data_IF_856531702585
#
_entry.id   IF_856531702585
#
_cell.length_a   1.000
_cell.length_b   1.000
_cell.length_c   1.000
_cell.angle_alpha   90.00
_cell.angle_beta   90.00
_cell.angle_gamma   90.00
#
_symmetry.space_group_name_H-M   'P 1'
#
loop_
_entity.id
_entity.type
_entity.pdbx_description
1 polymer ?
#
# COMPACT_ATOMS: atom_id res chain seq x y z
N UNK A 1 5.40 -29.52 6.59
CA UNK A 1 6.97 -28.16 6.96
C UNK A 1 6.60 -27.51 7.58
N UNK A 2 7.73 -27.31 8.86
CA UNK A 2 7.82 -25.94 9.51
C UNK A 2 9.43 -25.67 9.38
N UNK A 3 9.86 -24.67 9.17
CA UNK A 3 11.24 -24.14 9.38
C UNK A 3 11.31 -23.10 10.18
N UNK A 4 12.66 -23.15 10.95
CA UNK A 4 12.60 -22.35 12.32
C UNK A 4 14.11 -21.87 12.12
N UNK A 5 14.67 -20.92 13.10
CA UNK A 5 16.57 -20.68 13.05
C UNK A 5 16.17 -21.35 14.34
N UNK A 6 17.27 -22.74 14.74
CA UNK A 6 17.85 -22.62 15.77
C UNK A 6 18.72 -21.16 16.31
N UNK A 7 17.96 -21.26 17.62
CA UNK A 7 18.81 -19.96 18.51
C UNK A 7 20.06 -20.06 19.02
N UNK A 8 20.70 -21.13 18.99
CA UNK A 8 21.85 -21.16 19.70
C UNK A 8 23.03 -21.02 18.53
N UNK A 9 22.48 -22.20 17.16
CA UNK A 9 23.55 -21.69 15.66
C UNK A 9 23.04 -21.07 14.73
N UNK A 10 22.00 -20.58 15.17
CA UNK A 10 21.18 -19.45 13.80
C UNK A 10 21.21 -20.25 12.48
N UNK A 11 21.18 -21.69 12.64
CA UNK A 11 20.87 -22.18 11.38
C UNK A 11 19.80 -22.38 10.89
N UNK A 12 19.34 -22.17 9.47
CA UNK A 12 17.73 -23.20 9.51
C UNK A 12 17.75 -24.44 9.62
N UNK A 13 16.43 -24.67 10.22
CA UNK A 13 16.06 -26.13 10.54
C UNK A 13 15.36 -26.12 9.69
N UNK A 14 14.85 -27.11 8.96
CA UNK A 14 13.66 -27.44 7.88
C UNK A 14 13.04 -29.01 8.83
N UNK A 15 11.62 -29.30 9.04
CA UNK A 15 11.21 -30.24 9.52
C UNK A 15 9.80 -30.32 8.95
N UNK A 16 9.66 -31.91 8.96
CA UNK A 16 8.20 -32.65 8.48
C UNK A 16 7.50 -32.08 9.62
N UNK A 17 5.67 -31.78 10.11
CA UNK A 17 5.09 -31.71 11.11
C UNK A 17 5.23 -32.77 11.88
N UNK A 18 5.62 -33.82 11.59
CA UNK A 18 5.97 -35.24 12.71
C UNK A 18 7.59 -35.13 12.92
N UNK A 19 8.57 -33.93 12.86
CA UNK A 19 9.70 -33.90 12.94
C UNK A 19 10.84 -34.09 11.96
N UNK A 20 10.36 -35.09 11.30
CA UNK A 20 11.89 -35.40 10.81
C UNK A 20 12.34 -34.51 10.04
N UNK A 21 13.71 -34.33 9.91
CA UNK A 21 14.34 -33.17 9.23
C UNK A 21 14.23 -33.59 7.62
N UNK A 22 14.23 -32.61 7.03
CA UNK A 22 13.94 -32.64 5.70
C UNK A 22 15.58 -31.89 4.90
N UNK A 23 15.98 -32.79 3.74
CA UNK A 23 16.93 -32.04 2.96
C UNK A 23 17.03 -30.64 2.59
N UNK A 24 18.12 -30.12 2.47
CA UNK A 24 17.74 -28.49 1.86
C UNK A 24 17.36 -28.88 0.80
N UNK A 25 18.12 -29.63 -0.19
CA UNK A 25 17.45 -29.46 -1.77
C UNK A 25 15.88 -30.14 -1.73
N UNK A 26 15.62 -30.58 -0.92
CA UNK A 26 14.03 -31.07 -0.56
C UNK A 26 13.32 -29.78 -0.42
N UNK A 27 13.70 -28.95 0.58
CA UNK A 27 13.14 -27.69 0.94
C UNK A 27 13.01 -26.74 -0.18
N UNK A 28 14.09 -26.43 -1.09
CA UNK A 28 14.07 -25.60 -2.00
C UNK A 28 12.86 -26.29 -2.94
N UNK A 29 12.80 -27.41 -3.20
CA UNK A 29 11.53 -27.45 -4.20
C UNK A 29 10.73 -27.66 -3.92
N UNK A 30 10.30 -27.86 -2.61
CA UNK A 30 9.00 -27.27 -1.81
C UNK A 30 8.99 -26.00 -2.16
N UNK A 31 9.73 -25.42 -1.64
CA UNK A 31 9.78 -23.71 -1.50
C UNK A 31 9.45 -23.13 -2.87
N UNK A 32 9.48 -23.59 -3.90
CA UNK A 32 9.22 -23.09 -5.26
C UNK A 32 7.78 -22.86 -5.46
N UNK A 33 6.97 -23.72 -5.14
CA UNK A 33 5.18 -23.77 -5.40
C UNK A 33 4.80 -23.46 -3.69
N UNK A 34 5.60 -23.42 -3.01
CA UNK A 34 4.58 -23.18 -1.38
C UNK A 34 4.07 -21.91 -0.86
N UNK A 35 2.95 -22.07 -0.01
CA UNK A 35 2.36 -20.81 0.69
C UNK A 35 3.00 -20.64 1.58
N UNK A 36 4.17 -19.79 1.87
CA UNK A 36 5.23 -19.29 3.14
C UNK A 36 3.61 -18.57 4.18
N UNK A 37 3.43 -18.85 5.54
CA UNK A 37 3.14 -18.42 6.76
C UNK A 37 4.11 -17.97 7.42
N UNK A 38 4.71 -17.07 8.26
CA UNK A 38 5.49 -16.83 8.66
C UNK A 38 5.20 -16.24 10.81
N UNK A 39 5.91 -16.34 11.65
CA UNK A 39 5.46 -16.28 12.84
C UNK A 39 6.75 -15.97 13.38
N UNK A 40 6.80 -15.40 13.94
CA UNK A 40 7.89 -14.61 14.71
C UNK A 40 7.77 -14.61 16.43
N UNK A 41 8.72 -14.93 17.17
CA UNK A 41 8.10 -15.30 18.85
C UNK A 41 9.43 -14.41 19.58
N UNK A 42 9.36 -14.24 20.77
CA UNK A 42 10.14 -13.12 21.61
C UNK A 42 11.12 -14.62 22.53
N UNK A 43 11.70 -14.09 22.68
CA UNK A 43 12.72 -15.13 23.70
C UNK A 43 12.34 -16.29 24.56
N UNK A 44 10.98 -15.64 25.29
CA UNK A 44 10.43 -16.56 26.03
C UNK A 44 9.35 -17.38 25.29
N UNK A 45 8.93 -17.61 23.55
CA UNK A 45 8.63 -18.72 22.98
C UNK A 45 6.64 -17.73 22.26
N UNK A 46 6.93 -16.55 22.90
CA UNK A 46 5.37 -16.14 22.66
C UNK A 46 5.68 -15.54 21.29
N UNK A 47 4.77 -15.80 20.45
CA UNK A 47 4.23 -15.35 19.37
C UNK A 47 4.00 -14.06 19.71
N UNK A 48 4.79 -12.95 18.78
CA UNK A 48 4.57 -11.23 18.86
C UNK A 48 4.28 -10.95 17.40
N UNK A 49 4.48 -11.88 16.30
CA UNK A 49 3.49 -11.50 14.94
C UNK A 49 3.32 -12.92 14.33
N UNK A 50 2.21 -12.84 13.14
CA UNK A 50 1.77 -13.93 12.41
C UNK A 50 1.04 -13.55 11.10
N UNK A 51 2.22 -13.83 10.33
CA UNK A 51 1.58 -13.64 8.61
C UNK A 51 0.50 -14.60 8.37
N UNK A 52 -0.21 -14.69 7.43
CA UNK A 52 -1.15 -15.44 7.06
C UNK A 52 -1.33 -15.32 5.33
N UNK A 53 -1.30 -17.00 4.54
CA UNK A 53 -1.57 -16.84 3.31
C UNK A 53 -3.14 -16.52 2.96
N UNK A 54 -4.41 -16.57 3.92
CA UNK A 54 -5.31 -16.01 3.67
C UNK A 54 -6.01 -14.58 3.44
N UNK A 55 -6.47 -13.61 2.73
CA UNK A 55 -6.90 -12.68 2.20
C UNK A 55 -7.48 -11.87 3.19
N UNK A 56 -8.19 -12.56 4.30
CA UNK A 56 -9.03 -12.28 5.42
C UNK A 56 -7.88 -11.81 6.68
N UNK A 57 -8.08 -11.02 7.29
CA UNK A 57 -7.31 -10.34 8.73
C UNK A 57 -7.90 -11.58 9.89
N UNK A 58 -6.78 -12.37 10.22
CA UNK A 58 -7.97 -13.05 11.29
C UNK A 58 -8.35 -12.16 12.29
N UNK A 59 -9.32 -12.67 13.43
CA UNK A 59 -9.81 -12.05 14.68
C UNK A 59 -8.29 -11.42 15.56
N UNK A 60 -7.53 -11.76 15.72
CA UNK A 60 -6.19 -11.32 16.27
C UNK A 60 -5.77 -10.16 15.55
N UNK A 61 -5.68 -10.09 14.37
CA UNK A 61 -5.17 -8.86 13.53
C UNK A 61 -6.32 -8.20 13.60
N UNK A 62 -7.39 -8.50 13.13
CA UNK A 62 -8.53 -7.48 13.59
C UNK A 62 -8.68 -6.47 14.70
N UNK A 63 -8.30 -7.28 15.99
CA UNK A 63 -8.10 -6.57 17.32
C UNK A 63 -7.16 -5.96 17.21
N UNK A 64 -5.87 -5.76 16.81
CA UNK A 64 -5.10 -5.58 16.67
C UNK A 64 -4.81 -4.03 16.02
N UNK A 65 -5.60 -4.00 14.44
CA UNK A 65 -5.80 -2.84 14.39
C UNK A 65 -7.00 -2.54 14.58
N UNK A 66 -7.86 -2.35 15.32
CA UNK A 66 -8.92 -1.77 16.16
C UNK A 66 -8.21 -0.98 17.43
N UNK A 67 -7.15 -1.56 18.06
CA UNK A 67 -6.39 -0.68 18.71
C UNK A 67 -4.96 0.11 18.27
N UNK A 68 -4.78 -0.14 16.96
CA UNK A 68 -3.76 1.02 16.50
C UNK A 68 -4.14 1.92 16.07
N UNK A 69 -5.57 1.68 15.17
CA UNK A 69 -6.31 2.82 14.33
C UNK A 69 -7.57 3.45 15.17
N UNK A 70 -8.07 3.01 16.31
CA UNK A 70 -9.04 3.50 16.50
C UNK A 70 -10.26 3.40 15.92
N UNK A 71 -10.51 3.46 14.55
CA UNK A 71 -11.54 3.38 14.17
C UNK A 71 -10.90 3.95 12.35
N UNK A 72 -11.97 4.06 11.67
CA UNK A 72 -11.70 4.36 10.06
C UNK A 72 -10.44 5.13 9.64
N UNK A 73 -9.10 4.93 9.49
CA UNK A 73 -8.37 5.44 9.34
C UNK A 73 -8.51 7.43 8.38
N UNK A 74 -9.48 7.12 7.64
CA UNK A 74 -9.98 8.12 6.55
C UNK A 74 -11.07 9.24 7.30
N UNK A 75 -11.90 9.10 7.89
CA UNK A 75 -13.12 9.49 8.80
C UNK A 75 -13.00 9.51 10.32
N UNK A 76 -12.10 8.66 10.39
CA UNK A 76 -12.75 8.25 12.18
C UNK A 76 -13.96 7.89 12.68
N UNK A 77 -14.43 7.38 11.97
CA UNK A 77 -16.08 6.66 12.26
C UNK A 77 -15.62 5.42 12.89
N UNK A 78 -16.59 4.98 14.29
CA UNK A 78 -16.31 3.96 15.20
C UNK A 78 -16.00 2.53 14.32
N UNK A 79 -14.99 1.59 14.88
CA UNK A 79 -14.00 0.24 14.46
C UNK A 79 -15.19 -0.52 14.13
N UNK A 80 -16.76 -0.89 14.54
CA UNK A 80 -17.56 -1.37 14.33
C UNK A 80 -17.74 -1.31 12.99
N UNK A 81 -17.45 -0.12 12.07
CA UNK A 81 -17.78 -0.14 11.02
C UNK A 81 -17.19 -0.41 9.85
N UNK A 82 -16.03 -0.53 10.31
CA UNK A 82 -14.45 -0.67 9.66
C UNK A 82 -14.50 -2.13 9.24
N UNK A 83 -13.71 -2.41 7.97
CA UNK A 83 -13.15 -3.28 7.66
C UNK A 83 -11.45 -3.43 7.73
N UNK A 84 -10.87 -4.26 7.52
CA UNK A 84 -9.44 -4.29 7.08
C UNK A 84 -9.22 -4.51 5.90
N UNK A 85 -8.54 -3.25 5.68
CA UNK A 85 -8.07 -3.04 3.83
C UNK A 85 -6.77 -3.07 4.16
N UNK A 86 -6.35 -3.72 2.86
CA UNK A 86 -5.03 -4.26 2.50
C UNK A 86 -4.17 -2.58 1.99
N UNK A 87 -2.96 -2.34 2.47
CA UNK A 87 -2.43 -0.67 1.93
C UNK A 87 -1.75 -0.94 0.64
N UNK A 88 -1.11 -2.60 0.19
CA UNK A 88 -0.77 -2.92 -1.29
C UNK A 88 -1.83 -4.35 -1.73
N UNK A 89 -2.54 -3.89 -2.31
CA UNK A 89 -3.44 -4.71 -2.82
C UNK A 89 -2.95 -6.26 -2.73
N UNK A 90 -3.90 -7.34 -1.77
CA UNK A 90 -3.69 -8.71 -2.17
C UNK A 90 -3.79 -9.42 -3.34
N UNK A 91 -4.47 -8.99 -4.15
CA UNK A 91 -4.11 -8.74 -5.61
C UNK A 91 -3.01 -8.53 -6.55
N UNK A 92 -2.02 -8.04 -5.80
CA UNK A 92 -0.48 -7.27 -6.02
C UNK A 92 0.56 -7.70 -5.51
N UNK A 93 0.22 -9.08 -4.46
CA UNK A 93 1.11 -9.82 -3.54
C UNK A 93 0.91 -9.09 -2.55
N UNK A 94 0.19 -8.06 -2.03
CA UNK A 94 0.32 -7.50 -0.41
C UNK A 94 -0.01 -8.46 0.23
N UNK A 95 0.89 -8.63 1.15
CA UNK A 95 0.69 -9.68 2.52
C UNK A 95 -0.35 -9.22 3.55
N UNK A 96 -0.82 -10.09 4.00
CA UNK A 96 -2.52 -9.65 4.96
C UNK A 96 -1.66 -9.89 6.82
N UNK A 97 -0.90 -8.85 7.15
CA UNK A 97 -0.29 -8.30 7.61
C UNK A 97 -0.56 -6.95 8.76
N UNK A 98 -0.36 -7.10 10.15
CA UNK A 98 -0.47 -5.63 10.67
C UNK A 98 -0.08 -4.12 9.94
N UNK A 99 1.35 -4.46 9.27
CA UNK A 99 1.91 -3.48 8.81
C UNK A 99 0.90 -2.96 7.29
N UNK A 100 0.89 -3.72 6.55
CA UNK A 100 0.13 -3.97 5.65
C UNK A 100 -1.60 -4.03 5.57
N UNK A 101 -2.20 -3.22 6.48
CA UNK A 101 -3.47 -3.33 6.64
C UNK A 101 -4.36 -2.17 7.15
N UNK A 102 -4.75 -0.79 6.49
CA UNK A 102 -6.09 -0.36 7.69
C UNK A 102 -7.24 -0.60 7.88
N UNK A 103 -7.99 0.11 9.26
CA UNK A 103 -9.18 -0.37 9.17
C UNK A 103 -9.88 1.12 8.34
N UNK A 104 -11.04 1.23 7.44
CA UNK A 104 -11.36 1.37 6.62
C UNK A 104 -13.18 1.10 6.75
N UNK A 105 -14.23 2.26 6.83
CA UNK A 105 -15.40 2.21 6.82
C UNK A 105 -15.88 2.08 5.12
N UNK A 106 -17.00 1.39 4.74
CA UNK A 106 -17.55 1.38 3.45
C UNK A 106 -17.00 2.47 2.78
N UNK A 107 -18.01 3.76 2.78
CA UNK A 107 -17.20 4.76 2.12
C UNK A 107 -16.19 5.36 2.09
N UNK A 108 -15.42 4.98 2.83
CA UNK A 108 -13.76 5.09 2.71
C UNK A 108 -12.87 4.29 1.66
N UNK A 109 -13.33 3.01 2.08
CA UNK A 109 -13.18 1.61 1.42
C UNK A 109 -13.47 2.12 0.02
N UNK A 110 -14.49 2.41 -0.29
CA UNK A 110 -14.73 2.57 -1.94
C UNK A 110 -14.06 3.89 -2.32
N UNK A 111 -13.67 5.17 -1.63
CA UNK A 111 -12.72 5.75 -2.48
C UNK A 111 -11.52 5.21 -2.39
N UNK A 112 -10.64 3.95 -1.93
CA UNK A 112 -9.81 4.11 -2.14
C UNK A 112 -9.41 3.10 -3.37
N UNK A 113 -10.55 2.06 -3.68
CA UNK A 113 -11.17 1.08 -4.82
C UNK A 113 -11.00 2.25 -6.09
N UNK A 114 -12.37 2.97 -6.46
CA UNK A 114 -12.39 3.92 -7.31
C UNK A 114 -12.47 5.55 -7.65
N UNK A 115 -11.59 5.63 -6.67
CA UNK A 115 -11.78 7.50 -6.66
C UNK A 115 -9.97 7.59 -6.52
N UNK A 116 -9.07 6.78 -6.73
CA UNK A 116 -7.71 6.81 -6.28
C UNK A 116 -7.47 7.56 -5.41
N UNK A 117 -8.01 7.44 -4.65
CA UNK A 117 -7.47 7.91 -2.98
C UNK A 117 -6.25 6.52 -2.24
N UNK A 118 -5.06 7.22 -1.85
CA UNK A 118 -4.18 6.43 -1.41
C UNK A 118 -4.35 5.93 0.20
N UNK A 119 -3.65 5.27 0.79
CA UNK A 119 -3.05 5.24 2.29
C UNK A 119 -2.03 5.27 2.78
N UNK A 120 -1.59 6.59 2.94
CA UNK A 120 -0.19 6.72 3.40
C UNK A 120 0.00 6.84 5.07
N UNK A 121 1.15 6.63 5.66
CA UNK A 121 1.51 7.00 7.01
C UNK A 121 2.48 8.52 7.40
N UNK A 122 1.67 9.26 7.66
CA UNK A 122 1.83 10.49 8.46
C UNK A 122 2.38 10.74 9.17
N UNK A 123 3.39 11.43 10.40
CA UNK A 123 3.14 11.58 11.88
C UNK A 123 3.35 10.21 12.80
N UNK A 124 2.97 9.06 12.23
CA UNK A 124 2.51 7.59 12.68
C UNK A 124 1.75 7.10 12.50
N UNK A 125 0.83 7.70 12.24
CA UNK A 125 -0.79 7.33 11.91
C UNK A 125 -0.67 7.09 10.42
N UNK A 126 -1.54 6.15 10.00
CA UNK A 126 -2.25 6.20 8.81
C UNK A 126 -3.69 6.87 8.14
N UNK A 127 -3.42 7.46 7.01
CA UNK A 127 -4.38 8.27 6.27
C UNK A 127 -4.59 8.52 5.10
N UNK A 128 -6.09 8.87 4.60
CA UNK A 128 -6.36 8.83 3.00
C UNK A 128 -5.73 9.78 2.66
N UNK A 129 -4.85 9.60 1.82
CA UNK A 129 -4.75 10.72 0.84
C UNK A 129 -5.46 11.11 -0.40
N UNK A 130 -6.01 12.25 -1.05
CA UNK A 130 -6.74 12.46 -1.93
C UNK A 130 -5.60 11.54 -3.43
N UNK A 131 -6.33 11.47 -4.22
CA UNK A 131 -5.71 11.54 -5.78
C UNK A 131 -4.62 12.79 -6.08
N UNK A 132 -3.47 12.27 -6.48
CA UNK A 132 -2.99 13.82 -7.12
C UNK A 132 -3.50 14.14 -8.34
N UNK A 133 -4.41 15.65 -8.15
CA UNK A 133 -5.02 16.20 -9.32
C UNK A 133 -3.69 16.78 -10.16
N UNK A 134 -2.70 15.76 -11.10
CA UNK A 134 -2.39 16.30 -12.47
C UNK A 134 -2.78 17.95 -12.50
N UNK A 135 -2.75 18.66 -12.26
CA UNK A 135 -3.43 20.08 -13.73
C UNK A 135 -2.40 20.18 -14.31
N UNK A 136 -2.89 18.82 -15.43
CA UNK A 136 -3.17 19.65 -16.96
C UNK A 136 -2.65 21.08 -17.48
N UNK A 137 -1.32 21.12 -17.50
CA UNK A 137 -1.51 22.66 -18.00
C UNK A 137 -2.27 22.76 -18.95
N UNK A 138 -3.64 23.61 -18.58
CA UNK A 138 -3.65 23.69 -20.19
C UNK A 138 -3.07 24.43 -21.13
N UNK A 139 -2.73 24.09 -22.32
CA UNK A 139 -1.61 24.89 -23.24
C UNK A 139 -2.09 26.37 -23.03
N UNK A 140 -1.26 27.06 -22.97
CA UNK A 140 -1.09 28.56 -23.06
C UNK A 140 -2.11 28.47 -24.60
N UNK A 141 -2.81 29.22 -24.57
CA UNK A 141 -3.35 30.02 -26.08
C UNK A 141 -1.85 30.50 -27.00
N UNK A 142 -1.50 30.27 -28.28
CA UNK A 142 -1.04 31.04 -28.08
C UNK A 142 -1.11 32.43 -28.88
N UNK A 143 0.35 33.28 -28.09
CA UNK A 143 -0.07 34.81 -28.14
C UNK A 143 -0.64 34.96 -30.07
N UNK A 144 -1.69 36.30 -29.33
CA UNK A 144 -1.66 36.50 -30.76
C UNK A 144 -1.07 37.18 -31.97
N UNK A 145 -1.41 36.91 -32.76
CA UNK A 145 -0.68 37.17 -34.18
C UNK A 145 -0.03 38.81 -33.77
N UNK A 146 0.88 39.38 -33.63
CA UNK A 146 1.33 40.76 -33.49
C UNK A 146 0.74 41.44 -34.46
N UNK A 147 0.01 42.69 -33.86
CA UNK A 147 -0.26 43.78 -34.78
C UNK A 147 0.08 43.69 -36.52
N UNK A 148 -0.37 44.18 -36.97
CA UNK A 148 -0.01 44.47 -38.80
C UNK A 148 0.47 46.27 -38.57
N UNK A 149 1.85 46.48 -38.69
CA UNK A 149 1.92 47.97 -38.53
C UNK A 149 1.34 49.08 -39.60
N UNK A 150 1.02 50.16 -38.91
CA UNK A 150 0.19 50.91 -39.44
C UNK A 150 0.65 50.98 -41.12
N UNK A 151 -0.49 51.42 -42.28
CA UNK A 151 0.03 50.91 -43.18
C UNK A 151 0.80 52.56 -43.83
N UNK A 152 2.29 52.86 -44.29
CA UNK A 152 2.77 53.83 -44.43
C UNK A 152 2.08 55.10 -45.27
N UNK A 153 1.56 56.33 -45.12
CA UNK A 153 0.72 56.91 -45.74
C UNK A 153 2.07 58.01 -46.79
N UNK A 154 1.93 58.15 -48.33
CA UNK A 154 2.55 58.34 -49.39
C UNK A 154 2.82 59.69 -48.77
N UNK A 155 3.91 60.60 -48.71
CA UNK A 155 3.90 62.13 -49.06
C UNK A 155 3.79 62.67 -49.87
N UNK A 156 2.62 63.55 -49.87
CA UNK A 156 2.51 64.19 -51.04
C UNK A 156 3.50 65.11 -51.26
N UNK A 157 3.54 64.78 -52.84
CA UNK A 157 5.27 65.20 -53.11
C UNK A 157 4.53 66.91 -53.74
N UNK A 158 4.25 68.05 -53.07
CA UNK A 158 4.17 69.32 -53.80
C UNK A 158 5.04 69.99 -54.84
N UNK A 159 4.88 69.48 -56.11
CA UNK A 159 5.62 70.62 -57.01
C UNK A 159 5.02 72.34 -57.16
N UNK A 160 5.85 72.95 -57.58
CA UNK A 160 5.85 74.30 -57.82
C UNK A 160 5.88 74.49 -59.22
#
# INVERSE_FOLDING_TARGET
MVCHVDPDTGELVSQLATGEPLPPSVLELLACNASITGVLYDTAGTPLWRGTTKRTATAAQLKALIARDGGCVGCGCHPALCQAHHIKPASQGGPTTISNMVLLCWNCHHKVHHNQWTVARRHGRFELQPPVRTRQAQPRAPDPPAARPPARQPRLVTSS
#
